data_IF_267249099208
#
_entry.id   IF_267249099208
#
_cell.length_a   1.000
_cell.length_b   1.000
_cell.length_c   1.000
_cell.angle_alpha   90.00
_cell.angle_beta   90.00
_cell.angle_gamma   90.00
#
_symmetry.space_group_name_H-M   'P 1'
#
loop_
_entity.id
_entity.type
_entity.pdbx_description
1 polymer ?
#
# COMPACT_ATOMS: atom_id res chain seq x y z
N UNK A 1 -6.11 11.16 8.59
CA UNK A 1 -6.58 11.56 7.41
C UNK A 1 -6.75 12.52 6.44
N UNK A 2 -6.42 11.88 4.95
CA UNK A 2 -5.68 12.37 4.00
C UNK A 2 -7.02 12.95 3.28
N UNK A 3 -6.73 14.67 2.47
CA UNK A 3 -7.75 14.95 1.29
C UNK A 3 -6.95 14.56 -0.23
N UNK A 4 -8.09 14.45 -0.90
CA UNK A 4 -7.47 14.57 -2.78
C UNK A 4 -8.68 15.31 -3.60
N UNK A 5 -7.91 16.55 -4.15
CA UNK A 5 -8.77 16.91 -5.63
C UNK A 5 -8.74 16.06 -6.80
N UNK A 6 -9.75 16.06 -7.19
CA UNK A 6 -9.87 15.32 -8.63
C UNK A 6 -10.92 16.76 -9.39
N UNK A 7 -10.08 16.66 -10.58
CA UNK A 7 -10.28 17.93 -11.50
C UNK A 7 -10.63 17.38 -12.67
N UNK A 8 -11.27 17.70 -13.43
CA UNK A 8 -11.73 17.96 -15.30
C UNK A 8 -11.97 16.87 -15.57
N UNK A 9 -13.49 16.10 -14.66
CA UNK A 9 -14.17 15.03 -14.11
C UNK A 9 -15.08 15.40 -15.52
N UNK A 10 -15.83 14.22 -16.46
CA UNK A 10 -16.78 14.62 -17.04
C UNK A 10 -18.57 14.91 -16.44
N UNK A 11 -19.09 15.59 -16.34
CA UNK A 11 -20.59 15.89 -16.18
C UNK A 11 -21.13 15.06 -16.03
N UNK A 12 -21.12 14.04 -16.70
CA UNK A 12 -22.06 12.68 -17.15
C UNK A 12 -21.38 11.63 -15.77
N UNK A 13 -19.92 11.63 -15.66
CA UNK A 13 -19.16 10.20 -14.75
C UNK A 13 -19.87 11.19 -13.48
N UNK A 14 -19.65 12.20 -13.08
CA UNK A 14 -20.25 12.97 -11.78
C UNK A 14 -21.94 12.81 -11.54
N UNK A 15 -22.53 12.88 -12.86
CA UNK A 15 -23.82 12.26 -12.86
C UNK A 15 -24.00 11.08 -12.45
N UNK A 16 -23.62 10.14 -13.05
CA UNK A 16 -23.41 8.27 -12.29
C UNK A 16 -23.13 8.35 -11.38
N UNK A 17 -21.83 8.87 -10.94
CA UNK A 17 -21.31 8.58 -9.42
C UNK A 17 -22.44 9.37 -8.39
N UNK A 18 -23.45 10.01 -8.78
CA UNK A 18 -24.51 10.66 -7.67
C UNK A 18 -25.64 9.56 -7.47
N UNK A 19 -26.18 9.13 -8.82
CA UNK A 19 -26.91 8.13 -9.07
C UNK A 19 -26.38 6.70 -8.30
N UNK A 20 -25.65 6.25 -8.21
CA UNK A 20 -24.93 4.90 -8.59
C UNK A 20 -24.80 5.50 -6.14
N UNK A 21 -24.31 6.61 -5.67
CA UNK A 21 -24.22 7.42 -4.59
C UNK A 21 -26.04 7.23 -3.37
N UNK A 22 -26.84 7.56 -4.21
CA UNK A 22 -28.24 7.71 -4.03
C UNK A 22 -28.89 6.25 -3.57
N UNK A 23 -28.34 5.44 -5.03
CA UNK A 23 -28.98 3.95 -4.87
C UNK A 23 -28.96 2.79 -3.41
N UNK A 24 -26.80 3.48 -3.58
CA UNK A 24 -26.28 2.80 -2.06
C UNK A 24 -26.82 3.31 -0.94
N UNK A 25 -27.61 4.71 -0.79
CA UNK A 25 -28.26 4.86 0.23
C UNK A 25 -27.41 5.48 1.00
N UNK A 26 -26.39 6.54 0.66
CA UNK A 26 -24.67 7.15 0.83
C UNK A 26 -24.99 8.20 0.12
N UNK A 27 -23.81 9.38 0.83
CA UNK A 27 -23.05 10.47 0.78
C UNK A 27 -22.48 9.95 -0.58
N UNK A 28 -22.31 10.94 -1.68
CA UNK A 28 -21.19 10.71 -2.97
C UNK A 28 -19.37 10.56 -2.32
N UNK A 29 -19.05 11.76 -0.89
CA UNK A 29 -18.01 11.55 -0.42
C UNK A 29 -17.70 9.72 -0.02
N UNK A 30 -18.95 9.49 0.91
CA UNK A 30 -18.86 8.30 1.27
C UNK A 30 -18.57 6.93 0.31
N UNK A 31 -19.84 7.09 -0.87
CA UNK A 31 -19.16 6.02 -2.19
C UNK A 31 -18.08 5.93 -2.72
N UNK A 32 -17.52 7.30 -2.65
CA UNK A 32 -16.34 7.53 -3.38
C UNK A 32 -15.11 6.80 -2.70
N UNK A 33 -15.03 7.23 -1.55
CA UNK A 33 -14.31 6.71 -0.58
C UNK A 33 -14.29 5.46 -0.04
N UNK A 34 -15.56 4.66 -0.57
CA UNK A 34 -15.72 3.25 0.04
C UNK A 34 -15.52 2.52 -1.48
N UNK A 35 -15.21 3.20 -2.75
CA UNK A 35 -14.69 2.80 -4.39
C UNK A 35 -13.65 3.04 -4.12
N UNK A 36 -12.58 3.85 -4.08
CA UNK A 36 -11.10 3.68 -3.73
C UNK A 36 -10.80 2.59 -2.82
N UNK A 37 -11.14 2.89 -1.40
CA UNK A 37 -11.06 1.44 -0.74
C UNK A 37 -10.95 0.07 -1.20
N UNK A 38 -12.01 -0.50 -2.03
CA UNK A 38 -11.76 -1.21 -2.14
C UNK A 38 -11.15 -1.27 -3.71
N UNK A 39 -10.81 -0.76 -4.88
CA UNK A 39 -9.16 -0.32 -5.79
C UNK A 39 -8.51 -0.74 -5.08
N UNK A 40 -8.24 0.10 -3.80
CA UNK A 40 -6.75 -0.05 -3.07
C UNK A 40 -5.89 -1.27 -3.10
N UNK A 41 -6.54 -1.87 -3.16
CA UNK A 41 -5.27 -3.27 -2.59
C UNK A 41 -4.70 -3.93 -3.91
N UNK A 42 -3.43 -4.08 -4.18
CA UNK A 42 -2.77 -4.57 -5.38
C UNK A 42 -2.99 -6.28 -5.63
N UNK A 43 -3.53 -6.33 -6.58
CA UNK A 43 -3.91 -7.94 -6.59
C UNK A 43 -2.08 -8.19 -6.93
N UNK A 44 -2.29 -9.98 -6.87
CA UNK A 44 -1.29 -10.93 -6.54
C UNK A 44 -0.19 -10.39 -7.37
N UNK A 45 -0.43 -10.45 -8.54
CA UNK A 45 -0.05 -9.91 -10.28
C UNK A 45 1.08 -8.46 -10.00
N UNK A 46 0.43 -7.43 -9.59
CA UNK A 46 0.36 -6.41 -9.06
C UNK A 46 1.73 -6.13 -8.28
N UNK A 47 1.49 -6.80 -7.35
CA UNK A 47 3.00 -6.96 -6.13
C UNK A 47 4.13 -7.63 -6.63
N UNK A 48 3.90 -8.84 -7.61
CA UNK A 48 5.33 -9.09 -7.83
C UNK A 48 5.60 -8.28 -9.12
N UNK A 49 5.00 -7.54 -9.88
CA UNK A 49 5.25 -6.37 -10.95
C UNK A 49 6.46 -5.48 -9.60
N UNK A 50 5.25 -4.82 -8.79
CA UNK A 50 6.32 -3.79 -7.98
C UNK A 50 7.64 -4.65 -7.12
N UNK A 51 7.93 -5.82 -6.91
CA UNK A 51 9.02 -6.77 -6.20
C UNK A 51 9.55 -6.50 -7.32
N UNK A 52 9.59 -7.22 -8.76
CA UNK A 52 10.42 -6.74 -9.64
C UNK A 52 11.51 -6.01 -10.04
N UNK A 53 10.18 -4.36 -10.14
CA UNK A 53 10.91 -3.33 -9.81
C UNK A 53 11.63 -2.90 -8.78
N UNK A 54 11.18 -3.24 -7.54
CA UNK A 54 12.37 -3.23 -6.65
C UNK A 54 13.90 -3.72 -7.09
N UNK A 55 13.64 -4.88 -7.01
CA UNK A 55 14.78 -5.87 -7.37
C UNK A 55 16.09 -5.25 -8.73
N UNK A 56 15.02 -4.83 -9.28
CA UNK A 56 15.36 -3.90 -10.77
C UNK A 56 16.40 -2.85 -9.78
N UNK A 57 15.62 -1.78 -9.32
CA UNK A 57 16.39 -0.38 -9.09
C UNK A 57 17.33 -0.42 -7.90
N UNK A 58 17.28 -1.65 -6.56
CA UNK A 58 17.79 -2.41 -5.77
C UNK A 58 18.68 -3.31 -5.57
N UNK A 59 18.75 -3.92 -6.66
CA UNK A 59 19.33 -5.16 -6.47
C UNK A 59 18.15 -6.32 -5.64
N UNK A 60 18.82 -8.09 -5.57
CA UNK A 60 18.23 -8.90 -4.68
C UNK A 60 18.56 -8.25 -3.23
N UNK A 61 17.62 -8.42 -2.64
CA UNK A 61 17.48 -8.30 -0.66
C UNK A 61 18.51 -9.69 -0.44
N UNK A 62 19.59 -8.93 -0.46
CA UNK A 62 20.80 -10.20 0.23
C UNK A 62 20.69 -9.72 1.89
N UNK A 63 20.56 -10.92 2.68
CA UNK A 63 20.84 -11.18 3.91
C UNK A 63 22.37 -10.51 4.09
N UNK A 64 22.73 -9.26 4.10
CA UNK A 64 23.63 -8.94 4.81
C UNK A 64 24.91 -9.20 5.72
N UNK A 65 24.02 -9.81 6.55
CA UNK A 65 24.48 -10.18 8.02
C UNK A 65 24.06 -12.14 7.84
N UNK A 66 24.99 -12.74 7.94
CA UNK A 66 25.05 -14.39 8.27
C UNK A 66 24.59 -14.70 9.79
N UNK A 67 23.40 -15.56 10.00
CA UNK A 67 22.59 -15.67 11.37
C UNK A 67 23.90 -15.69 12.08
N UNK A 68 24.95 -16.92 12.18
CA UNK A 68 25.85 -16.37 13.14
C UNK A 68 26.31 -15.27 13.49
N UNK A 69 26.93 -14.67 12.81
CA UNK A 69 27.33 -13.22 13.65
C UNK A 69 25.97 -12.59 14.44
N UNK A 70 24.39 -12.44 14.17
CA UNK A 70 23.83 -11.78 14.85
C UNK A 70 23.87 -12.73 16.40
N UNK A 71 24.01 -13.89 16.26
CA UNK A 71 23.82 -14.97 17.40
C UNK A 71 25.08 -14.83 18.34
N UNK A 72 26.21 -14.25 17.52
CA UNK A 72 27.43 -13.89 18.23
C UNK A 72 27.36 -12.39 19.16
N UNK A 73 27.09 -11.52 17.96
CA UNK A 73 26.66 -10.07 18.69
C UNK A 73 25.73 -9.87 19.95
N UNK A 74 24.57 -11.16 19.75
CA UNK A 74 23.80 -11.29 20.47
C UNK A 74 24.34 -11.92 22.27
N UNK A 75 24.73 -12.48 21.76
CA UNK A 75 25.88 -13.47 23.53
C UNK A 75 26.41 -12.30 23.75
N UNK A 76 27.23 -11.53 23.18
CA UNK A 76 28.12 -10.70 23.38
C UNK A 76 28.01 -9.54 24.34
N UNK A 77 26.60 -8.92 23.68
CA UNK A 77 26.18 -8.00 24.55
C UNK A 77 25.64 -7.99 25.64
N UNK A 78 25.24 -9.97 26.06
CA UNK A 78 24.62 -10.27 27.62
C UNK A 78 25.66 -10.91 28.35
N UNK A 79 27.35 -10.76 27.48
CA UNK A 79 28.17 -11.29 28.52
C UNK A 79 28.67 -9.58 29.00
N UNK A 80 28.85 -8.50 28.33
CA UNK A 80 29.35 -7.01 28.52
C UNK A 80 28.27 -6.21 29.89
N UNK A 81 27.22 -6.76 30.66
CA UNK A 81 25.92 -6.28 31.35
C UNK A 81 26.11 -6.69 32.67
N UNK A 82 27.16 -7.81 33.16
CA UNK A 82 27.45 -8.44 34.08
C UNK A 82 28.48 -7.61 34.74
#
# INVERSE_FOLDING_TARGET
>A
MGQMLVRNIDDETIAGLKVKARLAGVSLETFARDTLRAAAPLTGSEKIALLAEFHEKHGQLRMVTPPEDIIRDERDRRDDRR
#
